data_IF_418992490573
#
_entry.id   IF_418992490573
#
_cell.length_a   1.000
_cell.length_b   1.000
_cell.length_c   1.000
_cell.angle_alpha   90.00
_cell.angle_beta   90.00
_cell.angle_gamma   90.00
#
_symmetry.space_group_name_H-M   'P 1'
#
loop_
_entity.id
_entity.type
_entity.pdbx_description
1 polymer ?
#
# COMPACT_ATOMS: atom_id res chain seq x y z
N UNK A 1 30.48 -17.63 1.25
CA UNK A 1 29.45 -16.67 0.67
C UNK A 1 29.00 -15.39 0.82
N UNK A 2 29.29 -14.21 0.84
CA UNK A 2 28.96 -12.79 1.10
C UNK A 2 27.48 -12.93 1.59
N UNK A 3 27.04 -12.26 2.93
CA UNK A 3 25.95 -12.13 3.27
C UNK A 3 24.59 -11.46 2.46
N UNK A 4 25.28 -10.85 1.33
CA UNK A 4 24.80 -10.03 0.43
C UNK A 4 24.38 -11.57 -0.94
N UNK A 5 24.77 -12.34 -1.20
CA UNK A 5 24.26 -13.18 -1.87
C UNK A 5 22.79 -14.45 -1.69
N UNK A 6 22.25 -14.01 -0.30
CA UNK A 6 21.50 -15.02 -0.03
C UNK A 6 20.12 -14.19 0.09
N UNK A 7 20.16 -12.94 -0.21
CA UNK A 7 18.67 -11.68 -0.93
C UNK A 7 18.42 -11.50 -2.79
N UNK A 8 19.58 -12.06 -3.40
CA UNK A 8 19.62 -12.01 -4.96
C UNK A 8 18.21 -12.45 -5.39
N UNK A 9 17.07 -13.62 -4.58
CA UNK A 9 16.03 -14.13 -5.68
C UNK A 9 14.93 -12.97 -4.76
N UNK A 10 15.10 -11.99 -4.22
CA UNK A 10 14.26 -11.22 -3.32
C UNK A 10 14.49 -9.59 -3.55
N UNK A 11 15.60 -9.60 -3.64
CA UNK A 11 16.14 -7.85 -3.59
C UNK A 11 16.19 -7.11 -4.74
N UNK A 12 16.04 -6.06 -4.89
CA UNK A 12 16.02 -5.09 -5.82
C UNK A 12 17.12 -5.54 -6.70
N UNK A 13 17.24 -4.99 -8.43
CA UNK A 13 18.28 -5.08 -8.74
C UNK A 13 19.42 -4.74 -8.85
N UNK A 14 20.99 -5.33 -8.62
CA UNK A 14 22.00 -4.28 -8.13
C UNK A 14 22.90 -5.12 -9.63
N UNK A 15 24.08 -4.66 -10.47
CA UNK A 15 24.39 -5.03 -11.65
C UNK A 15 23.60 -5.13 -12.89
N UNK A 16 22.49 -5.05 -12.61
CA UNK A 16 21.11 -5.66 -13.49
C UNK A 16 20.40 -4.44 -14.39
N UNK A 17 20.92 -3.48 -14.02
CA UNK A 17 19.95 -2.26 -14.01
C UNK A 17 19.84 -2.05 -15.30
N UNK A 18 20.95 -1.62 -16.05
CA UNK A 18 21.25 -1.63 -17.37
C UNK A 18 20.57 -3.02 -18.48
N UNK A 19 20.62 -3.96 -18.44
CA UNK A 19 20.32 -5.10 -19.10
C UNK A 19 18.57 -4.86 -18.54
N UNK A 20 18.01 -4.51 -17.68
CA UNK A 20 16.67 -4.44 -17.33
C UNK A 20 15.88 -3.34 -17.94
N UNK A 21 16.62 -1.84 -18.20
CA UNK A 21 15.95 -1.05 -18.57
C UNK A 21 15.99 -1.55 -20.21
N UNK A 22 16.90 -1.80 -20.98
CA UNK A 22 17.27 -2.37 -22.63
C UNK A 22 15.96 -3.50 -22.54
N UNK A 23 15.72 -3.91 -21.86
CA UNK A 23 14.27 -5.36 -22.20
C UNK A 23 13.10 -3.87 -22.10
N UNK A 24 13.47 -3.36 -20.79
CA UNK A 24 11.90 -2.69 -21.01
C UNK A 24 11.51 -1.70 -22.15
N UNK A 25 12.79 -0.74 -22.70
CA UNK A 25 12.39 -0.04 -24.05
C UNK A 25 12.03 -0.94 -24.68
N UNK A 26 12.14 -1.79 -25.08
CA UNK A 26 11.88 -2.63 -25.99
C UNK A 26 10.47 -3.85 -25.94
N UNK A 27 9.91 -4.00 -24.54
CA UNK A 27 9.09 -4.36 -24.17
C UNK A 27 7.60 -3.77 -24.44
N UNK A 28 7.06 -3.87 -25.99
CA UNK A 28 5.56 -3.44 -26.37
C UNK A 28 4.76 -3.26 -25.83
N UNK A 29 4.55 -4.18 -24.65
CA UNK A 29 3.70 -4.37 -23.52
C UNK A 29 3.25 -3.20 -22.52
N UNK A 30 4.45 -3.51 -22.16
CA UNK A 30 5.45 -2.44 -21.24
C UNK A 30 4.84 -0.75 -22.01
N UNK A 31 5.22 -0.50 -23.02
CA UNK A 31 5.26 0.84 -23.82
C UNK A 31 3.70 1.12 -24.11
N UNK A 32 3.13 -0.21 -24.64
CA UNK A 32 2.01 -0.01 -25.03
C UNK A 32 1.40 0.81 -23.67
N UNK A 33 1.08 0.15 -23.11
CA UNK A 33 0.46 0.70 -20.96
C UNK A 33 0.53 1.66 -20.91
N UNK A 34 2.19 1.79 -21.18
CA UNK A 34 2.15 2.84 -19.99
C UNK A 34 1.94 4.20 -21.47
N UNK A 35 1.88 4.08 -22.00
CA UNK A 35 1.56 5.24 -23.59
C UNK A 35 0.11 5.14 -23.12
N UNK A 36 -1.01 4.34 -23.10
CA UNK A 36 -1.91 4.68 -22.35
C UNK A 36 -2.21 5.33 -21.46
N UNK A 37 -1.47 5.00 -19.98
CA UNK A 37 -2.02 5.71 -19.17
C UNK A 37 -0.91 6.92 -19.22
N UNK A 38 -0.11 7.04 -19.52
CA UNK A 38 0.74 8.73 -19.50
C UNK A 38 0.68 9.80 -20.54
N UNK A 39 -0.37 9.28 -21.68
CA UNK A 39 -0.71 9.64 -22.83
C UNK A 39 0.61 10.51 -23.65
N UNK A 40 1.77 9.54 -23.37
CA UNK A 40 2.91 9.73 -23.88
C UNK A 40 3.41 9.03 -25.01
N UNK A 41 3.79 9.49 -26.05
CA UNK A 41 3.54 8.55 -27.37
C UNK A 41 4.79 7.34 -26.86
N UNK A 42 4.79 6.10 -27.07
CA UNK A 42 5.76 5.27 -27.28
C UNK A 42 7.44 5.36 -27.27
N UNK A 43 7.56 6.33 -28.61
CA UNK A 43 9.43 6.87 -28.84
C UNK A 43 9.56 7.69 -27.92
N UNK A 44 8.54 8.38 -27.14
CA UNK A 44 9.25 9.83 -26.01
C UNK A 44 9.53 8.24 -24.19
N UNK A 45 8.32 7.20 -24.51
CA UNK A 45 9.09 6.51 -23.27
C UNK A 45 10.18 5.88 -23.49
N UNK A 46 11.12 5.41 -24.84
CA UNK A 46 11.90 4.96 -25.14
C UNK A 46 13.14 5.87 -24.85
N UNK A 47 12.80 7.22 -25.10
CA UNK A 47 13.62 7.93 -25.13
C UNK A 47 14.37 8.58 -23.48
N UNK A 48 13.23 8.68 -22.73
CA UNK A 48 13.04 8.48 -21.41
C UNK A 48 13.67 7.76 -20.63
N UNK A 49 13.60 6.03 -21.53
CA UNK A 49 14.30 5.04 -20.31
C UNK A 49 16.47 5.45 -21.10
N UNK A 50 16.34 5.79 -22.17
CA UNK A 50 17.80 5.87 -22.90
C UNK A 50 18.58 6.29 -21.83
N UNK A 51 19.69 6.23 -21.44
CA UNK A 51 21.11 6.18 -20.66
C UNK A 51 21.14 6.27 -19.19
N UNK A 52 19.75 5.65 -18.78
CA UNK A 52 19.48 5.10 -17.36
C UNK A 52 20.34 3.74 -17.31
N UNK A 53 20.82 3.89 -16.84
CA UNK A 53 22.12 2.87 -15.82
C UNK A 53 21.81 2.20 -14.28
N UNK A 54 21.28 3.68 -13.72
CA UNK A 54 21.01 2.77 -12.08
C UNK A 54 19.78 3.32 -11.77
N UNK A 55 19.00 2.17 -10.25
CA UNK A 55 17.62 2.27 -9.97
C UNK A 55 17.51 3.77 -9.59
N UNK A 56 18.56 4.78 -8.94
CA UNK A 56 18.47 5.84 -8.55
C UNK A 56 18.14 7.10 -10.04
N UNK A 57 18.65 6.86 -11.35
CA UNK A 57 18.12 7.44 -12.72
C UNK A 57 17.03 7.19 -13.00
N UNK A 58 16.79 5.25 -12.88
CA UNK A 58 15.20 5.07 -13.15
C UNK A 58 13.95 5.66 -12.30
N UNK A 59 14.10 5.82 -10.90
CA UNK A 59 13.61 6.72 -10.27
C UNK A 59 13.39 8.17 -10.57
N UNK A 60 14.60 8.41 -10.25
CA UNK A 60 14.15 10.03 -10.82
C UNK A 60 13.89 10.49 -11.88
N UNK A 61 14.57 9.78 -12.71
CA UNK A 61 14.26 10.47 -14.47
C UNK A 61 12.61 9.52 -14.92
N UNK A 62 12.54 8.60 -14.84
CA UNK A 62 11.53 7.73 -15.29
C UNK A 62 10.18 7.65 -14.49
N UNK A 63 10.54 6.78 -13.54
CA UNK A 63 9.13 6.02 -12.51
C UNK A 63 8.25 7.34 -11.47
N UNK A 64 9.18 7.98 -11.25
CA UNK A 64 8.72 9.37 -10.62
C UNK A 64 7.94 9.86 -10.75
N UNK A 65 8.37 11.31 -12.35
CA UNK A 65 7.66 11.88 -12.93
C UNK A 65 6.56 11.39 -13.66
N UNK A 66 6.23 9.86 -13.99
CA UNK A 66 5.15 8.72 -14.31
C UNK A 66 4.44 8.82 -13.03
N UNK A 67 4.38 8.84 -11.97
CA UNK A 67 3.61 8.55 -10.76
C UNK A 67 3.03 9.89 -10.39
N UNK A 68 3.49 11.01 -10.62
CA UNK A 68 3.44 12.49 -10.61
C UNK A 68 2.51 12.88 -11.69
N UNK A 69 2.55 12.72 -12.86
CA UNK A 69 1.38 12.64 -14.21
C UNK A 69 0.43 11.73 -13.64
N UNK A 70 0.72 10.89 -13.16
CA UNK A 70 -0.78 9.63 -12.81
C UNK A 70 -1.65 10.41 -11.88
N UNK A 71 -0.93 10.81 -10.77
CA UNK A 71 -1.43 11.83 -9.35
C UNK A 71 -2.27 13.08 -10.30
N UNK A 72 -1.37 13.90 -11.03
CA UNK A 72 -2.07 14.69 -11.74
C UNK A 72 -3.30 14.83 -12.45
N UNK A 73 -3.25 13.34 -13.35
CA UNK A 73 -4.70 13.24 -13.96
C UNK A 73 -5.30 12.28 -13.41
N UNK A 74 -5.64 11.47 -12.38
CA UNK A 74 -6.58 10.95 -11.92
C UNK A 74 -6.95 11.23 -10.01
N UNK A 75 -6.18 12.43 -9.61
CA UNK A 75 -6.70 12.82 -8.42
C UNK A 75 -6.64 14.29 -8.46
N UNK A 76 -7.67 14.81 -7.12
CA UNK A 76 -7.79 15.99 -6.87
C UNK A 76 -7.10 16.76 -6.25
N UNK A 77 -5.72 15.66 -6.04
CA UNK A 77 -4.61 16.47 -5.32
C UNK A 77 -4.47 15.14 -4.22
N UNK A 78 -3.30 15.14 -4.39
CA UNK A 78 -2.01 14.13 -2.96
C UNK A 78 -1.82 15.42 -1.28
N UNK A 79 -2.68 15.12 -0.22
CA UNK A 79 -1.86 15.79 1.07
C UNK A 79 -1.38 14.92 1.74
N UNK A 80 -0.05 15.06 2.47
CA UNK A 80 0.24 14.54 3.45
C UNK A 80 0.64 15.41 4.97
N UNK A 81 0.48 14.39 6.05
CA UNK A 81 0.63 14.68 7.38
C UNK A 81 1.32 14.32 7.91
N UNK A 82 2.50 14.92 9.47
CA UNK A 82 3.48 13.81 10.20
C UNK A 82 5.04 13.65 9.01
N UNK A 83 4.97 14.28 8.03
CA UNK A 83 6.51 13.93 7.53
C UNK A 83 7.20 14.99 8.69
N UNK A 84 7.33 15.36 9.17
CA UNK A 84 8.06 16.09 10.10
C UNK A 84 8.68 15.11 11.12
N UNK A 85 7.74 14.21 11.05
CA UNK A 85 8.84 12.98 12.39
C UNK A 85 9.71 12.18 11.51
N UNK A 86 9.99 12.62 10.10
CA UNK A 86 10.86 11.11 9.14
C UNK A 86 11.80 12.30 9.52
N UNK A 87 12.98 11.88 9.66
CA UNK A 87 14.31 12.81 9.77
C UNK A 87 15.15 12.25 8.27
N UNK A 88 15.85 12.70 7.78
CA UNK A 88 16.47 12.83 6.19
C UNK A 88 17.40 11.27 6.23
N UNK A 89 18.23 11.39 7.60
CA UNK A 89 19.44 10.69 7.18
C UNK A 89 19.03 9.47 7.95
N UNK A 90 17.72 9.23 8.51
CA UNK A 90 17.19 8.15 9.29
C UNK A 90 16.03 7.26 7.85
N UNK A 91 16.81 5.53 8.53
CA UNK A 91 15.96 5.15 7.80
C UNK A 91 14.50 4.33 8.52
N UNK A 92 13.56 3.95 8.12
CA UNK A 92 12.46 3.45 8.40
C UNK A 92 11.66 1.75 8.18
N UNK A 93 10.63 1.59 9.08
CA UNK A 93 10.11 0.39 8.67
C UNK A 93 8.68 1.05 8.37
N UNK A 94 7.58 1.81 7.19
CA UNK A 94 6.57 2.00 7.20
C UNK A 94 5.67 0.72 7.15
N UNK A 95 4.97 1.01 8.08
CA UNK A 95 3.62 -0.23 7.47
C UNK A 95 2.29 0.69 7.37
N UNK A 96 1.62 0.35 6.50
CA UNK A 96 -0.07 0.83 6.28
C UNK A 96 -0.83 0.27 5.99
N UNK A 97 -2.07 0.50 5.88
CA UNK A 97 -3.15 0.11 5.39
C UNK A 97 -2.50 -0.47 3.70
N UNK A 98 -3.44 -1.21 3.01
CA UNK A 98 -2.77 -1.23 2.00
C UNK A 98 -4.34 -1.12 0.97
N UNK A 99 -4.66 -0.22 0.06
CA UNK A 99 -5.60 0.42 -0.69
C UNK A 99 -5.56 -0.23 -2.38
N UNK A 100 -4.16 0.55 -2.65
CA UNK A 100 -4.07 0.09 -4.23
C UNK A 100 -2.24 -0.68 -4.46
N UNK A 101 -2.94 -1.90 -5.69
CA UNK A 101 -1.59 -2.56 -5.58
C UNK A 101 -0.04 -1.82 -5.87
N UNK A 102 -0.06 -0.27 -6.51
CA UNK A 102 1.10 0.24 -7.27
C UNK A 102 0.85 1.66 -6.26
N UNK A 103 0.18 2.53 -6.44
CA UNK A 103 -0.07 3.67 -6.03
C UNK A 103 0.64 3.87 -4.45
N UNK A 104 0.16 3.13 -3.18
CA UNK A 104 0.13 3.17 -2.36
C UNK A 104 1.81 3.76 -1.78
N UNK A 105 2.79 1.77 -2.53
CA UNK A 105 3.90 2.49 -1.93
C UNK A 105 4.99 3.39 -3.32
N UNK A 106 4.53 4.22 -4.41
CA UNK A 106 4.55 4.76 -5.17
C UNK A 106 4.20 6.35 -4.81
N UNK A 107 3.30 6.85 -4.38
CA UNK A 107 2.66 8.02 -3.94
C UNK A 107 3.90 8.24 -2.71
N UNK A 108 3.66 7.30 -1.91
CA UNK A 108 4.67 7.75 -0.47
C UNK A 108 6.20 7.90 -0.92
N UNK A 109 6.76 6.89 -1.82
CA UNK A 109 8.08 7.45 -2.20
C UNK A 109 8.22 8.73 -2.77
N UNK A 110 7.25 9.34 -4.14
CA UNK A 110 7.13 10.45 -4.04
C UNK A 110 7.36 12.07 -3.32
N UNK A 111 6.56 11.70 -1.97
CA UNK A 111 6.27 12.56 -0.75
C UNK A 111 7.81 12.40 0.46
N UNK A 112 8.51 11.33 0.56
CA UNK A 112 9.61 10.95 0.58
C UNK A 112 10.58 11.67 -0.02
N UNK A 113 10.55 11.60 -1.07
CA UNK A 113 11.44 12.36 -2.26
C UNK A 113 11.52 13.85 -1.84
N UNK A 114 10.02 14.27 -2.24
CA UNK A 114 10.19 15.40 -1.89
C UNK A 114 10.17 16.29 -0.97
N UNK A 115 10.55 15.46 0.21
CA UNK A 115 10.94 15.97 1.72
C UNK A 115 12.90 15.92 1.56
N UNK A 116 12.90 15.52 0.55
CA UNK A 116 14.88 14.80 0.34
C UNK A 116 15.19 13.91 1.46
N UNK A 117 13.64 13.13 1.53
CA UNK A 117 14.25 11.67 1.96
C UNK A 117 15.04 10.63 0.89
N UNK A 118 15.55 9.62 1.75
CA UNK A 118 16.11 8.18 0.38
C UNK A 118 14.93 7.76 0.20
N UNK A 119 14.73 7.30 -1.26
CA UNK A 119 13.82 6.19 -1.62
C UNK A 119 13.70 4.78 -0.74
N UNK A 120 12.44 4.85 -0.63
CA UNK A 120 11.38 3.43 0.70
C UNK A 120 11.55 2.29 -0.55
N UNK A 121 11.84 0.79 0.03
CA UNK A 121 11.85 -0.13 -0.96
C UNK A 121 10.74 -0.79 -0.64
N UNK A 122 10.00 -1.13 -1.58
CA UNK A 122 8.07 -1.65 -1.20
C UNK A 122 8.16 -3.21 -1.46
N UNK A 123 7.65 -3.48 -0.40
CA UNK A 123 7.35 -5.24 -0.75
C UNK A 123 6.39 -5.44 -1.52
N UNK A 124 6.65 -6.04 -2.75
CA UNK A 124 5.82 -7.07 -3.26
C UNK A 124 5.48 -8.41 -3.45
N UNK A 125 4.12 -8.90 -3.80
CA UNK A 125 3.93 -10.45 -4.00
C UNK A 125 4.46 -10.66 -4.79
N UNK A 126 4.89 -11.97 -5.04
CA UNK A 126 5.46 -12.81 -6.41
C UNK A 126 4.40 -13.38 -6.78
N UNK A 127 3.25 -13.34 -6.59
CA UNK A 127 1.88 -13.43 -7.84
C UNK A 127 1.85 -12.00 -8.44
N UNK A 128 2.29 -11.42 -8.39
CA UNK A 128 2.17 -10.22 -9.19
C UNK A 128 3.14 -9.95 -10.60
N UNK A 129 4.04 -10.99 -10.57
CA UNK A 129 5.44 -10.91 -11.33
C UNK A 129 4.98 -12.09 -12.59
N UNK A 130 3.78 -11.43 -13.43
CA UNK A 130 3.28 -12.09 -14.57
C UNK A 130 3.89 -12.34 -15.32
N UNK A 131 5.05 -11.90 -15.36
CA UNK A 131 5.89 -11.39 -16.70
C UNK A 131 7.25 -10.74 -16.83
N UNK A 132 7.99 -10.78 -17.82
CA UNK A 132 9.97 -10.43 -17.15
C UNK A 132 9.99 -8.93 -17.28
N UNK A 133 8.80 -7.86 -18.01
CA UNK A 133 8.70 -7.15 -18.04
C UNK A 133 8.44 -6.18 -16.76
N UNK A 134 7.38 -6.85 -16.45
CA UNK A 134 6.74 -6.83 -14.88
C UNK A 134 7.87 -6.73 -13.82
N UNK A 135 8.57 -7.68 -13.80
CA UNK A 135 9.61 -8.11 -12.71
C UNK A 135 10.86 -6.95 -12.87
N UNK A 136 11.05 -6.87 -14.37
CA UNK A 136 12.07 -5.83 -14.24
C UNK A 136 11.82 -4.13 -13.80
N UNK A 137 10.34 -4.14 -14.18
CA UNK A 137 9.89 -2.50 -13.55
C UNK A 137 9.94 -2.19 -12.36
N UNK A 138 9.59 -3.59 -11.49
CA UNK A 138 9.36 -3.94 -10.12
C UNK A 138 10.76 -3.58 -9.39
N UNK A 139 11.53 -4.73 -9.40
CA UNK A 139 13.15 -4.97 -9.76
C UNK A 139 13.86 -3.04 -9.78
N UNK A 140 13.73 -1.84 -10.68
CA UNK A 140 13.87 -1.25 -10.68
C UNK A 140 13.50 -0.34 -9.95
N UNK A 141 12.23 -0.49 -9.54
CA UNK A 141 11.43 0.15 -8.64
C UNK A 141 11.35 0.09 -7.07
N UNK A 142 12.80 -0.44 -7.14
CA UNK A 142 13.35 -0.94 -5.65
C UNK A 142 12.41 -1.45 -4.78
N UNK A 143 11.47 -2.56 -5.58
CA UNK A 143 10.62 -3.58 -4.93
C UNK A 143 11.57 -4.85 -4.28
N UNK A 144 11.38 -5.11 -3.14
CA UNK A 144 11.77 -6.62 -2.70
C UNK A 144 10.29 -7.79 -3.04
N UNK A 145 10.83 -8.97 -3.27
CA UNK A 145 9.59 -10.06 -3.28
C UNK A 145 9.51 -10.45 -2.59
N UNK A 146 8.29 -10.91 -1.71
CA UNK A 146 7.48 -11.84 -1.21
C UNK A 146 7.03 -13.07 -1.81
N UNK A 147 7.40 -13.79 -1.44
CA UNK A 147 7.10 -15.05 -2.12
C UNK A 147 5.76 -15.38 -1.27
N UNK A 148 4.87 -15.98 -2.57
CA UNK A 148 3.50 -16.19 -2.10
C UNK A 148 3.01 -17.91 -2.50
N UNK A 149 2.49 -18.40 -1.51
CA UNK A 149 2.38 -19.41 -1.97
C UNK A 149 3.56 -21.13 -1.97
N UNK A 150 3.84 -20.77 -0.91
CA UNK A 150 5.16 -21.29 -0.33
C UNK A 150 4.20 -22.94 0.13
N UNK A 151 5.34 -23.57 0.11
CA UNK A 151 4.93 -25.11 1.14
C UNK A 151 5.01 -24.80 2.54
N UNK A 152 4.42 -25.13 3.44
CA UNK A 152 4.23 -24.89 4.99
C UNK A 152 5.36 -25.03 5.41
N UNK A 153 6.45 -26.05 5.21
CA UNK A 153 7.99 -26.41 5.08
C UNK A 153 8.67 -24.77 5.33
N UNK A 154 8.48 -24.56 4.09
CA UNK A 154 9.62 -22.96 3.19
C UNK A 154 9.07 -22.01 3.98
N UNK A 155 7.52 -21.87 4.64
CA UNK A 155 7.25 -20.49 5.22
C UNK A 155 8.48 -19.91 6.19
N UNK A 156 8.51 -20.31 7.24
CA UNK A 156 9.66 -20.27 7.88
C UNK A 156 10.91 -19.59 7.57
N UNK A 157 11.35 -20.04 6.74
CA UNK A 157 13.08 -20.20 6.04
C UNK A 157 13.08 -18.93 5.22
N UNK A 158 11.58 -18.51 4.59
CA UNK A 158 11.51 -17.83 3.56
C UNK A 158 10.79 -16.63 4.98
N UNK A 159 10.22 -16.20 6.22
CA UNK A 159 10.18 -15.16 6.65
C UNK A 159 11.26 -14.90 7.56
N UNK A 160 12.22 -15.92 7.97
CA UNK A 160 13.45 -15.41 8.50
C UNK A 160 14.22 -14.83 7.44
N UNK A 161 14.69 -14.93 6.43
CA UNK A 161 15.16 -14.49 5.27
C UNK A 161 14.48 -13.08 5.03
N UNK A 162 13.32 -12.72 5.00
CA UNK A 162 12.60 -11.50 5.16
C UNK A 162 13.42 -10.83 6.07
N UNK A 163 13.21 -11.13 7.44
CA UNK A 163 13.35 -10.52 8.66
C UNK A 163 14.93 -10.12 8.58
N UNK A 164 16.00 -11.01 8.10
CA UNK A 164 16.86 -10.60 7.45
C UNK A 164 17.28 -9.11 6.92
N UNK A 165 16.45 -9.36 5.86
CA UNK A 165 16.64 -8.80 4.90
C UNK A 165 15.73 -7.20 5.32
N UNK A 166 14.83 -6.96 5.64
CA UNK A 166 14.62 -5.81 6.52
C UNK A 166 15.49 -5.56 7.16
N UNK A 167 16.17 -6.09 8.02
CA UNK A 167 17.47 -5.05 9.05
C UNK A 167 18.33 -4.99 8.39
N UNK A 168 19.16 -6.02 6.71
CA UNK A 168 20.13 -5.47 6.01
C UNK A 168 19.76 -4.00 5.22
N UNK A 169 18.42 -4.04 4.43
CA UNK A 169 18.06 -2.66 3.78
C UNK A 169 17.99 -1.50 4.83
N UNK A 170 17.44 -1.50 6.39
CA UNK A 170 17.29 -0.34 6.80
C UNK A 170 18.91 -0.05 7.95
N UNK A 171 19.87 -0.98 7.93
CA UNK A 171 21.04 -0.64 8.87
C UNK A 171 22.24 -0.81 8.15
N UNK A 172 22.58 -1.82 6.80
CA UNK A 172 23.65 -1.57 6.05
C UNK A 172 23.45 -0.76 5.15
N UNK A 173 22.41 -0.47 4.62
CA UNK A 173 21.98 0.29 2.67
C UNK A 173 21.29 1.22 3.48
N UNK A 174 21.24 1.35 4.79
CA UNK A 174 20.15 3.14 5.29
C UNK A 174 19.10 3.50 4.46
N UNK A 175 18.32 2.26 3.56
CA UNK A 175 17.19 2.70 2.97
C UNK A 175 16.01 2.31 4.27
N UNK A 176 15.41 3.04 3.59
CA UNK A 176 13.73 2.70 4.30
C UNK A 176 13.23 1.38 3.31
N UNK A 177 12.15 0.67 4.41
CA UNK A 177 11.28 -0.22 3.77
C UNK A 177 9.72 0.37 4.06
N UNK A 178 8.74 0.06 2.69
CA UNK A 178 7.25 0.12 3.05
C UNK A 178 6.97 -1.67 3.01
N UNK A 179 5.91 -1.91 3.52
CA UNK A 179 4.92 -2.91 3.99
C UNK A 179 3.50 -2.66 4.41
N UNK A 180 3.11 -3.36 3.32
CA UNK A 180 1.31 -3.44 4.18
C UNK A 180 1.31 -4.18 5.51
N UNK A 181 0.23 -3.96 6.61
CA UNK A 181 0.16 -4.18 7.78
C UNK A 181 -0.59 -5.78 7.74
N UNK A 182 -0.83 -6.15 6.64
CA UNK A 182 -1.39 -7.09 6.32
C UNK A 182 -1.20 -7.98 4.79
N UNK A 183 -1.49 -9.02 4.74
CA UNK A 183 -1.40 -9.53 2.73
C UNK A 183 -2.80 -9.42 2.02
N UNK A 184 -2.22 -8.93 0.86
CA UNK A 184 -3.25 -8.25 -0.42
C UNK A 184 -4.24 -6.43 -0.05
N UNK A 185 -4.43 -6.39 -0.70
CA UNK A 185 -5.63 -4.83 0.10
C UNK A 185 -6.38 -5.13 0.74
N UNK A 186 -7.30 -4.10 1.12
CA UNK A 186 -8.14 -3.80 1.55
C UNK A 186 -9.39 -4.58 0.76
N UNK A 187 -10.24 -4.93 1.17
CA UNK A 187 -11.16 -5.38 0.57
C UNK A 187 -12.70 -4.36 0.77
N UNK A 188 -12.55 -4.32 2.01
CA UNK A 188 -14.26 -4.14 2.78
C UNK A 188 -14.07 -2.59 3.54
N UNK A 189 -12.66 -2.52 3.29
CA UNK A 189 -12.42 -0.74 4.36
C UNK A 189 -11.94 -1.65 6.27
N UNK A 190 -12.17 -2.39 6.69
CA UNK A 190 -11.70 -3.44 7.85
C UNK A 190 -10.88 -3.86 7.94
N UNK A 191 -9.37 -3.31 7.70
CA UNK A 191 -8.17 -4.00 7.81
C UNK A 191 -7.37 -4.01 9.17
N UNK A 192 -6.63 -5.19 9.72
CA UNK A 192 -6.20 -5.37 10.74
C UNK A 192 -4.79 -5.63 10.87
N UNK A 193 -3.92 -5.63 11.18
CA UNK A 193 -2.69 -5.79 11.35
C UNK A 193 -2.33 -6.88 11.57
N UNK A 194 -1.63 -8.14 10.48
CA UNK A 194 -1.68 -9.37 10.88
C UNK A 194 -1.03 -9.44 11.87
N UNK A 195 -0.78 -10.40 12.89
CA UNK A 195 0.21 -10.70 13.73
C UNK A 195 1.16 -11.58 13.38
N UNK A 196 1.07 -12.36 12.33
CA UNK A 196 2.07 -12.96 11.64
C UNK A 196 3.26 -12.11 11.10
N UNK A 197 3.03 -11.33 10.36
CA UNK A 197 3.78 -10.06 10.08
C UNK A 197 4.91 -9.81 11.15
N UNK A 198 4.24 -9.06 12.24
CA UNK A 198 4.93 -8.60 13.17
C UNK A 198 5.77 -9.55 14.23
N UNK A 199 5.67 -11.08 13.99
CA UNK A 199 5.72 -11.71 14.24
C UNK A 199 6.79 -12.04 13.32
N UNK A 200 7.03 -12.17 11.88
CA UNK A 200 8.34 -11.91 11.05
C UNK A 200 9.18 -11.05 11.23
N UNK A 201 8.96 -9.77 11.73
CA UNK A 201 9.65 -8.84 12.06
C UNK A 201 10.92 -9.21 13.32
N UNK A 202 9.89 -9.43 14.25
CA UNK A 202 11.06 -10.36 15.43
C UNK A 202 11.79 -11.89 15.14
N UNK A 203 11.80 -12.57 13.84
CA UNK A 203 12.38 -13.12 13.44
C UNK A 203 13.93 -13.45 13.58
N UNK A 204 14.72 -11.94 13.64
CA UNK A 204 15.68 -11.75 13.47
C UNK A 204 16.23 -10.54 14.46
N UNK A 205 17.44 -9.88 14.50
CA UNK A 205 17.76 -8.96 15.63
C UNK A 205 17.89 -9.64 16.79
N UNK A 206 17.75 -8.32 18.21
CA UNK A 206 17.60 -8.53 19.04
C UNK A 206 16.64 -9.56 19.61
N UNK A 207 17.33 -10.32 20.75
CA UNK A 207 16.30 -11.29 21.67
C UNK A 207 15.11 -10.26 22.45
N UNK A 208 15.60 -9.17 22.88
CA UNK A 208 14.97 -7.87 23.81
C UNK A 208 13.35 -7.49 22.79
N UNK A 209 12.21 -7.20 22.82
CA UNK A 209 11.34 -7.04 22.32
C UNK A 209 11.01 -5.33 21.72
N UNK A 210 11.62 -4.93 23.38
CA UNK A 210 11.73 -3.04 22.56
C UNK A 210 12.90 -3.02 21.98
N UNK A 211 13.78 -3.25 22.32
CA UNK A 211 15.22 -3.25 21.17
C UNK A 211 14.81 -3.60 19.82
N UNK A 212 14.63 -5.02 19.33
CA UNK A 212 13.89 -5.48 18.59
C UNK A 212 13.21 -4.36 17.56
N UNK A 213 12.03 -3.71 18.12
CA UNK A 213 11.21 -3.21 17.26
C UNK A 213 12.05 -1.29 17.72
N UNK A 214 12.30 -1.06 17.93
CA UNK A 214 12.74 0.38 18.11
C UNK A 214 14.11 0.35 17.16
N UNK A 215 15.20 -1.08 16.64
CA UNK A 215 15.73 -1.38 15.81
C UNK A 215 15.41 -0.72 14.77
N UNK A 216 14.18 -1.28 14.07
CA UNK A 216 13.41 -1.36 13.17
C UNK A 216 12.55 0.23 12.75
N UNK A 217 12.60 0.79 13.66
CA UNK A 217 11.76 2.31 13.86
C UNK A 217 10.58 1.88 12.67
N UNK A 218 9.64 1.43 13.46
CA UNK A 218 8.26 1.22 12.64
C UNK A 218 7.24 2.43 12.90
N UNK A 219 7.12 2.99 11.50
CA UNK A 219 6.17 4.02 11.77
C UNK A 219 5.21 3.74 10.62
N UNK A 220 3.55 3.43 11.47
CA UNK A 220 2.51 3.03 10.86
C UNK A 220 1.77 4.45 10.20
N UNK A 221 1.40 4.03 8.92
CA UNK A 221 1.00 4.98 7.65
C UNK A 221 -0.51 5.14 7.60
N UNK A 222 -1.50 6.06 7.53
CA UNK A 222 -2.54 5.73 7.25
C UNK A 222 -2.58 6.38 5.62
N UNK A 223 -3.45 5.08 5.09
CA UNK A 223 -3.30 5.83 3.29
C UNK A 223 -5.16 6.01 3.26
N UNK A 224 -5.57 7.07 2.81
CA UNK A 224 -6.99 7.46 2.31
C UNK A 224 -7.14 8.08 1.40
N UNK A 225 -8.38 7.66 -0.03
CA UNK A 225 -8.81 7.83 -1.04
C UNK A 225 -10.23 8.42 -0.79
N UNK A 226 -10.26 9.32 -1.52
CA UNK A 226 -11.76 9.91 -1.78
C UNK A 226 -12.33 8.82 -2.59
N UNK A 227 -12.06 8.66 -3.31
CA UNK A 227 -12.54 7.11 -4.06
C UNK A 227 -11.35 5.83 -4.15
N UNK A 228 -12.29 5.12 -3.65
CA UNK A 228 -11.64 4.05 -3.40
C UNK A 228 -10.86 3.00 -4.74
N UNK A 229 -9.72 3.49 -5.02
CA UNK A 229 -9.12 2.22 -5.81
C UNK A 229 -9.78 1.06 -5.94
N UNK A 230 -10.40 0.70 -7.16
CA UNK A 230 -11.12 -0.43 -7.79
C UNK A 230 -12.26 -0.86 -6.72
N UNK A 231 -12.92 -0.32 -6.24
CA UNK A 231 -14.41 -0.65 -5.24
C UNK A 231 -15.03 -1.51 -5.92
N UNK A 232 -15.04 -1.19 -7.21
CA UNK A 232 -16.35 -2.13 -8.38
C UNK A 232 -15.65 -3.08 -8.10
N UNK A 233 -14.29 -3.40 -8.95
CA UNK A 233 -13.65 -4.83 -8.32
C UNK A 233 -13.75 -5.61 -7.16
N UNK A 234 -13.29 -4.65 -6.09
CA UNK A 234 -13.16 -5.15 -4.76
C UNK A 234 -14.93 -5.77 -4.28
N UNK A 235 -15.89 -4.83 -4.72
CA UNK A 235 -17.19 -5.31 -4.53
C UNK A 235 -17.37 -6.66 -5.34
N UNK A 236 -17.25 -6.70 -6.49
CA UNK A 236 -17.30 -8.41 -7.62
C UNK A 236 -16.99 -9.50 -6.54
N UNK A 237 -15.51 -9.14 -6.08
CA UNK A 237 -14.64 -10.12 -5.49
C UNK A 237 -15.23 -11.06 -4.21
N UNK A 238 -15.74 -9.58 -3.66
CA UNK A 238 -16.77 -9.88 -2.23
C UNK A 238 -17.82 -10.31 -2.59
N UNK A 239 -18.84 -10.18 -2.99
CA UNK A 239 -19.97 -10.83 -3.53
C UNK A 239 -19.82 -11.92 -4.19
N UNK A 240 -18.93 -12.31 -5.05
CA UNK A 240 -18.44 -13.88 -5.60
C UNK A 240 -17.78 -14.57 -4.83
N UNK A 241 -17.36 -14.55 -3.29
CA UNK A 241 -16.95 -14.94 -2.18
C UNK A 241 -18.08 -14.93 -1.33
N UNK A 242 -19.58 -14.56 -1.24
CA UNK A 242 -20.95 -14.47 -0.93
C UNK A 242 -21.37 -15.78 -1.54
N UNK A 243 -21.46 -15.91 -2.95
CA UNK A 243 -22.25 -16.34 -3.47
C UNK A 243 -21.56 -17.85 -4.01
N UNK A 244 -20.25 -18.09 -4.07
CA UNK A 244 -19.76 -19.39 -4.32
C UNK A 244 -18.00 -19.07 -3.65
N UNK A 245 -17.33 -20.12 -4.43
CA UNK A 245 -15.86 -19.92 -4.52
C UNK A 245 -15.06 -18.95 -5.44
N UNK A 246 -14.38 -17.77 -5.25
CA UNK A 246 -13.66 -16.80 -5.67
C UNK A 246 -12.48 -17.40 -6.07
N UNK A 247 -11.40 -17.43 -6.94
CA UNK A 247 -10.64 -18.61 -7.32
C UNK A 247 -9.93 -17.27 -8.35
N UNK A 248 -8.90 -16.52 -7.54
CA UNK A 248 -8.07 -15.36 -7.65
C UNK A 248 -7.33 -15.42 -9.33
N UNK A 249 -7.18 -14.80 -10.36
CA UNK A 249 -6.36 -14.98 -11.51
C UNK A 249 -5.77 -14.03 -11.56
N UNK A 250 -4.83 -14.13 -12.73
CA UNK A 250 -3.36 -13.25 -12.67
C UNK A 250 -3.88 -11.89 -13.75
N UNK A 251 -5.15 -12.66 -14.95
CA UNK A 251 -6.13 -11.10 -15.16
C UNK A 251 -6.86 -10.38 -14.43
N UNK A 252 -7.32 -10.79 -13.11
CA UNK A 252 -8.05 -10.21 -12.50
C UNK A 252 -6.95 -9.07 -11.50
N UNK A 253 -5.55 -9.66 -11.33
CA UNK A 253 -4.87 -8.57 -10.93
C UNK A 253 -3.78 -7.49 -11.62
N UNK A 254 -3.87 -8.11 -12.82
CA UNK A 254 -3.56 -6.99 -14.69
C UNK A 254 -4.90 -6.03 -14.25
N UNK A 255 -6.06 -6.31 -14.30
CA UNK A 255 -7.54 -5.33 -14.29
C UNK A 255 -7.27 -4.52 -13.11
N UNK A 256 -6.62 -4.74 -11.84
CA UNK A 256 -7.03 -4.31 -11.03
C UNK A 256 -5.80 -3.58 -10.60
N UNK A 257 -4.44 -3.65 -10.92
CA UNK A 257 -3.44 -2.80 -11.48
C UNK A 257 -3.74 -1.25 -12.61
N UNK A 258 -4.10 -2.09 -13.64
CA UNK A 258 -4.38 -0.53 -14.66
C UNK A 258 -5.52 -0.09 -14.39
N UNK A 259 -6.84 -0.35 -13.68
CA UNK A 259 -7.63 0.58 -12.97
C UNK A 259 -7.47 1.35 -11.63
N UNK A 260 -6.86 0.35 -10.84
CA UNK A 260 -5.78 0.96 -10.13
C UNK A 260 -5.17 2.71 -10.53
N UNK A 261 -4.36 2.46 -11.51
CA UNK A 261 -3.47 3.55 -12.55
C UNK A 261 -4.44 4.81 -12.85
N UNK A 262 -5.66 4.25 -13.59
CA UNK A 262 -5.94 4.61 -14.32
C UNK A 262 -7.08 5.78 -13.55
N UNK A 263 -8.08 4.99 -12.77
CA UNK A 263 -9.19 5.57 -12.00
C UNK A 263 -8.87 6.97 -11.33
N UNK A 264 -10.07 7.68 -11.48
CA UNK A 264 -10.34 8.71 -10.57
C UNK A 264 -10.53 8.40 -9.52
N UNK A 265 -9.57 9.36 -8.11
CA UNK A 265 -9.84 8.80 -7.09
C UNK A 265 -9.97 9.99 -6.34
N UNK A 266 -10.31 11.04 -6.48
CA UNK A 266 -10.52 12.31 -6.10
C UNK A 266 -9.48 12.82 -5.45
N UNK A 267 -9.54 13.15 -3.95
CA UNK A 267 -8.58 13.69 -3.02
C UNK A 267 -7.82 12.36 -2.29
N UNK A 268 -6.45 12.63 -2.12
CA UNK A 268 -6.08 11.47 -1.58
C UNK A 268 -5.37 12.11 -0.72
N UNK A 269 -4.94 11.05 1.07
CA UNK A 269 -4.87 11.59 1.78
C UNK A 269 -3.24 10.44 2.57
N UNK A 270 -2.07 10.77 3.02
CA UNK A 270 -1.24 9.78 3.65
C UNK A 270 -0.85 10.11 5.05
N UNK A 271 -1.21 9.67 5.92
CA UNK A 271 -1.35 10.62 7.49
C UNK A 271 0.11 9.40 7.98
N UNK A 272 1.31 9.58 8.54
CA UNK A 272 2.35 9.59 8.78
C UNK A 272 2.24 9.77 10.16
N UNK A 273 2.56 8.58 11.00
CA UNK A 273 2.51 9.01 12.42
C UNK A 273 4.05 8.77 13.29
N UNK A 274 3.94 9.71 14.25
CA UNK A 274 5.15 9.37 14.84
C UNK A 274 5.59 8.01 14.89
N UNK A 275 7.21 7.22 14.33
CA UNK A 275 7.64 6.17 14.94
C UNK A 275 7.42 5.63 16.28
N UNK A 276 6.87 4.16 16.20
CA UNK A 276 6.82 3.81 17.52
C UNK A 276 7.88 3.50 18.52
N UNK A 277 8.42 4.07 19.67
CA UNK A 277 9.27 4.16 20.86
C UNK A 277 8.85 3.62 21.72
N UNK A 278 8.26 5.01 23.00
CA UNK A 278 8.13 5.00 24.47
C UNK A 278 6.91 3.82 24.35
N UNK A 279 6.18 3.85 23.43
CA UNK A 279 5.07 2.94 23.56
C UNK A 279 5.49 1.11 23.56
N UNK A 280 6.26 1.12 22.95
CA UNK A 280 7.13 -0.42 22.92
C UNK A 280 7.09 -0.88 24.60
N UNK A 281 7.39 -0.10 25.42
CA UNK A 281 7.90 -0.19 27.11
C UNK A 281 6.64 -0.29 27.84
N UNK A 282 5.67 0.15 27.48
CA UNK A 282 4.14 -0.15 28.03
C UNK A 282 3.66 -1.13 27.70
N UNK A 283 3.96 -1.67 26.25
CA UNK A 283 3.71 -3.54 25.96
C UNK A 283 4.17 -4.88 26.01
N UNK A 284 5.72 -4.09 26.45
CA UNK A 284 6.21 -5.27 26.93
C UNK A 284 6.21 -5.22 28.40
N UNK A 285 5.11 -4.80 29.12
CA UNK A 285 4.84 -5.09 30.14
C UNK A 285 3.39 -6.35 30.50
N UNK A 286 3.02 -6.68 28.94
CA UNK A 286 2.41 -8.22 29.02
C UNK A 286 2.80 -9.07 29.17
N UNK A 287 1.90 -10.05 29.64
CA UNK A 287 2.58 -11.17 30.57
C UNK A 287 3.71 -12.19 29.43
N UNK A 288 3.02 -12.12 28.41
CA UNK A 288 3.39 -13.16 27.26
C UNK A 288 4.00 -12.56 25.79
N UNK A 289 4.71 -13.59 25.05
CA UNK A 289 4.68 -12.58 23.83
C UNK A 289 3.80 -12.61 22.82
N UNK A 290 3.00 -13.49 23.25
CA UNK A 290 1.66 -13.71 22.26
C UNK A 290 0.75 -12.43 22.29
N UNK A 291 0.93 -12.24 24.01
CA UNK A 291 0.03 -11.12 24.41
C UNK A 291 0.57 -9.64 23.76
N UNK A 292 1.86 -9.26 24.23
CA UNK A 292 2.82 -7.92 23.36
C UNK A 292 2.78 -8.18 22.11
N UNK A 293 2.47 -9.28 20.62
CA UNK A 293 2.42 -9.06 19.74
C UNK A 293 0.87 -8.54 19.12
N UNK A 294 -0.04 -9.02 20.29
CA UNK A 294 -1.56 -9.00 20.40
C UNK A 294 -1.80 -7.08 20.55
N UNK A 295 -1.17 -6.71 21.11
CA UNK A 295 -0.87 -5.34 22.31
C UNK A 295 -0.68 -3.94 21.16
N UNK A 296 0.87 -4.86 20.27
CA UNK A 296 1.34 -4.05 19.24
C UNK A 296 0.68 -4.19 17.77
N UNK A 297 -0.62 -4.72 17.56
CA UNK A 297 -1.07 -5.32 16.84
C UNK A 297 -2.28 -4.18 16.65
N UNK A 298 -2.54 -3.99 18.06
CA UNK A 298 -3.90 -3.20 18.54
C UNK A 298 -3.57 -1.41 17.90
N UNK A 299 -2.41 -1.17 19.27
CA UNK A 299 -1.70 0.07 18.64
C UNK A 299 -1.32 0.50 17.38
N UNK A 300 -1.08 -0.42 16.22
CA UNK A 300 -0.69 -0.38 15.09
C UNK A 300 -2.08 0.55 14.59
N UNK A 301 -3.13 -0.47 14.75
CA UNK A 301 -4.31 -0.50 14.17
C UNK A 301 -4.98 0.84 14.43
N UNK A 302 -4.80 1.07 15.73
CA UNK A 302 -5.41 2.30 16.38
C UNK A 302 -4.76 3.42 15.80
N UNK A 303 -3.45 3.89 15.47
CA UNK A 303 -2.75 4.50 14.58
C UNK A 303 -2.70 4.59 13.23
N UNK A 304 -3.63 3.64 12.50
CA UNK A 304 -3.44 3.48 11.24
C UNK A 304 -5.12 4.20 10.82
N UNK A 305 -6.04 3.15 11.56
CA UNK A 305 -7.48 3.80 11.28
C UNK A 305 -7.79 5.04 11.80
N UNK A 306 -7.04 5.25 13.46
CA UNK A 306 -7.67 6.90 13.58
C UNK A 306 -6.89 8.08 13.45
N UNK A 307 -6.10 7.68 12.20
CA UNK A 307 -5.23 8.53 11.41
C UNK A 307 -5.52 9.25 9.59
N UNK A 308 -6.88 7.61 9.80
CA UNK A 308 -7.41 7.96 8.45
C UNK A 308 -8.21 8.65 7.88
N UNK A 309 -8.26 9.91 6.42
CA UNK A 309 -8.72 10.92 6.78
C UNK A 309 -10.30 10.43 5.79
N UNK A 310 -11.09 10.77 6.75
CA UNK A 310 -12.45 10.69 6.62
C UNK A 310 -12.65 11.42 5.61
N UNK A 311 -13.60 11.43 4.53
CA UNK A 311 -14.16 12.08 3.08
C UNK A 311 -15.53 11.98 3.02
N UNK A 312 -16.13 12.87 2.42
CA UNK A 312 -17.69 12.47 2.44
C UNK A 312 -18.26 11.75 2.11
N UNK A 313 -17.45 10.76 1.03
CA UNK A 313 -18.01 9.50 0.35
C UNK A 313 -18.38 8.19 1.76
N UNK A 314 -17.49 8.44 2.54
CA UNK A 314 -17.43 7.57 3.78
C UNK A 314 -18.76 8.01 5.09
N UNK A 315 -19.06 9.28 4.66
CA UNK A 315 -20.02 9.62 6.24
C UNK A 315 -21.57 9.58 4.96
N UNK A 316 -21.44 9.73 3.80
CA UNK A 316 -22.56 9.67 3.10
C UNK A 316 -23.19 7.64 2.93
N UNK A 317 -21.71 7.10 2.61
CA UNK A 317 -21.76 5.45 2.90
C UNK A 317 -22.28 4.73 3.86
N UNK A 318 -21.79 5.70 5.06
CA UNK A 318 -22.43 5.08 6.52
C UNK A 318 -23.69 5.53 6.63
N UNK A 319 -24.27 6.57 6.60
CA UNK A 319 -25.25 7.19 6.92
C UNK A 319 -26.70 6.31 5.92
N UNK A 320 -26.46 5.60 4.62
CA UNK A 320 -26.88 4.98 3.72
C UNK A 320 -26.87 3.46 3.98
N UNK A 321 -25.46 2.97 5.06
CA UNK A 321 -25.98 1.40 5.03
C UNK A 321 -26.73 1.36 6.53
N UNK A 322 -26.59 2.76 7.22
CA UNK A 322 -27.29 2.11 8.56
C UNK A 322 -28.38 3.05 8.73
N UNK A 323 -29.07 3.29 7.76
CA UNK A 323 -30.28 4.00 7.58
C UNK A 323 -30.66 5.58 8.36
N UNK A 324 -29.10 6.13 8.41
CA UNK A 324 -29.33 7.33 9.38
C UNK A 324 -28.80 8.51 8.93
N UNK A 325 -29.07 9.71 9.78
CA UNK A 325 -28.41 11.07 9.39
C UNK A 325 -27.49 11.54 10.47
N UNK A 326 -26.69 10.27 10.66
CA UNK A 326 -25.95 10.60 11.97
C UNK A 326 -24.75 11.99 11.59
N UNK A 327 -24.01 11.68 9.84
CA UNK A 327 -23.04 12.70 9.69
C UNK A 327 -23.53 13.46 8.65
N UNK A 328 -24.84 13.94 8.54
CA UNK A 328 -25.36 14.85 7.73
C UNK A 328 -24.96 16.18 7.61
N UNK A 329 -23.81 16.90 8.25
CA UNK A 329 -23.39 17.49 8.50
C UNK A 329 -21.94 17.63 7.98
N UNK A 330 -21.32 16.45 7.50
CA UNK A 330 -20.10 16.11 6.69
C UNK A 330 -20.20 16.40 5.35
N UNK A 331 -21.54 15.87 4.98
CA UNK A 331 -21.58 16.42 3.07
C UNK A 331 -22.93 17.16 2.96
N UNK A 332 -23.13 17.45 1.83
CA UNK A 332 -24.11 17.85 1.44
C UNK A 332 -24.72 17.11 0.18
N UNK A 333 -26.04 17.59 0.03
CA UNK A 333 -27.06 17.43 -1.20
C UNK A 333 -26.24 16.55 -2.24
N UNK A 334 -25.62 17.70 -2.84
CA UNK A 334 -24.45 17.22 -4.75
C UNK A 334 -23.62 15.86 -4.08
N UNK A 335 -22.80 15.91 -2.95
CA UNK A 335 -22.14 15.53 -3.02
C UNK A 335 -22.58 13.79 -2.50
N UNK A 336 -24.00 13.94 -2.11
CA UNK A 336 -24.48 12.61 -2.05
C UNK A 336 -24.99 12.05 -2.91
N UNK A 337 -26.00 12.97 -3.90
CA UNK A 337 -26.53 12.28 -5.10
C UNK A 337 -25.61 11.91 -5.93
N UNK A 338 -24.49 12.67 -6.32
CA UNK A 338 -22.72 12.26 -7.07
C UNK A 338 -22.59 10.59 -6.61
N UNK A 339 -22.51 11.01 -5.31
CA UNK A 339 -22.01 9.42 -4.64
C UNK A 339 -23.13 7.98 -4.83
N UNK A 340 -24.34 8.53 -4.81
CA UNK A 340 -24.85 7.56 -5.46
C UNK A 340 -25.52 7.28 -6.92
N UNK A 341 -25.40 8.31 -7.48
CA UNK A 341 -24.90 8.12 -9.00
C UNK A 341 -23.46 7.31 -9.74
N UNK A 342 -22.38 7.63 -9.25
CA UNK A 342 -21.92 7.27 -9.16
C UNK A 342 -21.73 5.36 -8.47
N UNK A 343 -22.18 5.33 -7.56
CA UNK A 343 -21.74 3.94 -6.94
C UNK A 343 -23.14 3.17 -8.01
N UNK A 344 -24.10 3.03 -8.85
CA UNK A 344 -25.33 2.68 -9.05
C UNK A 344 -24.71 2.53 -10.59
N UNK A 345 -24.06 3.32 -11.53
CA UNK A 345 -23.16 3.15 -12.46
C UNK A 345 -22.43 2.60 -12.11
N UNK A 346 -21.16 2.10 -11.39
CA UNK A 346 -20.53 1.12 -11.44
C UNK A 346 -21.09 -0.53 -10.78
N UNK A 347 -22.30 -0.31 -10.37
CA UNK A 347 -22.42 -1.54 -9.62
C UNK A 347 -23.44 -2.15 -11.14
N UNK A 348 -24.17 -0.99 -11.59
CA UNK A 348 -24.86 -2.05 -13.21
C UNK A 348 -24.18 -2.81 -13.89
N UNK A 349 -22.78 -2.57 -13.79
CA UNK A 349 -21.54 -3.45 -14.31
C UNK A 349 -21.57 -4.80 -14.06
N UNK A 350 -22.06 -5.07 -13.05
CA UNK A 350 -21.44 -6.25 -11.91
C UNK A 350 -23.02 -7.12 -12.18
N UNK A 351 -22.69 -8.41 -11.86
CA UNK A 351 -23.44 -8.98 -11.96
C UNK A 351 -24.01 -9.77 -11.05
N UNK A 352 -25.30 -9.99 -10.39
CA UNK A 352 -25.10 -10.65 -8.72
C UNK A 352 -26.56 -9.59 -8.39
N UNK A 353 -27.29 -10.07 -7.23
CA UNK A 353 -27.82 -9.38 -6.37
C UNK A 353 -27.80 -7.68 -5.82
N UNK A 354 -28.43 -6.89 -6.36
CA UNK A 354 -28.56 -5.73 -6.19
C UNK A 354 -28.00 -5.29 -4.40
N UNK A 355 -29.15 -5.40 -4.18
CA UNK A 355 -29.17 -5.38 -2.64
C UNK A 355 -27.60 -5.59 -1.68
N UNK A 356 -27.43 -7.13 -2.00
CA UNK A 356 -26.13 -7.28 -1.52
C UNK A 356 -24.84 -6.71 -1.93
N UNK A 357 -24.57 -6.26 -3.57
CA UNK A 357 -23.67 -5.30 -3.76
C UNK A 357 -23.73 -3.99 -3.65
N UNK A 358 -24.74 -3.48 -3.06
CA UNK A 358 -24.85 -2.22 -2.21
C UNK A 358 -24.63 -2.18 -1.23
N UNK A 359 -24.71 -3.35 -0.54
CA UNK A 359 -24.31 -3.09 0.99
C UNK A 359 -22.49 -3.30 0.61
N UNK A 360 -22.06 -4.27 0.41
CA UNK A 360 -21.01 -4.43 0.09
C UNK A 360 -19.96 -3.26 0.18
N UNK A 361 -20.11 -2.64 -1.83
CA UNK A 361 -19.77 -1.40 -1.70
C UNK A 361 -19.89 -0.15 -0.73
N UNK A 362 -20.73 -0.08 -0.12
CA UNK A 362 -21.01 0.72 0.93
C UNK A 362 -20.19 0.70 2.32
N UNK A 363 -20.17 -0.81 2.23
CA UNK A 363 -19.27 -0.90 3.43
C UNK A 363 -18.00 -0.27 3.24
N UNK A 364 -17.36 -0.89 1.67
CA UNK A 364 -16.25 0.01 1.70
C UNK A 364 -15.34 0.52 2.26
N UNK A 365 -16.65 1.80 2.27
CA UNK A 365 -16.41 3.14 2.80
C UNK A 365 -16.72 3.35 3.89
N UNK A 366 -17.73 2.84 4.38
CA UNK A 366 -18.37 3.33 5.78
C UNK A 366 -17.54 2.21 6.84
N UNK A 367 -16.81 1.10 6.41
CA UNK A 367 -16.22 0.73 7.88
C UNK A 367 -14.54 1.65 8.25
N UNK A 368 -13.97 2.54 7.77
CA UNK A 368 -12.84 3.56 8.27
C UNK A 368 -14.43 4.87 9.11
N UNK A 369 -15.00 4.78 8.97
CA UNK A 369 -15.96 5.86 9.87
C UNK A 369 -15.88 4.84 10.89
N UNK A 370 -16.61 3.75 11.25
CA UNK A 370 -16.92 2.71 12.31
C UNK A 370 -15.48 2.44 12.97
N UNK A 371 -14.34 1.99 12.26
CA UNK A 371 -13.52 2.28 12.78
C UNK A 371 -12.94 3.54 13.36
N UNK A 372 -12.65 4.57 12.94
CA UNK A 372 -12.43 5.96 13.63
C UNK A 372 -12.98 6.62 15.07
N UNK A 373 -14.92 5.66 15.03
CA UNK A 373 -15.08 5.70 16.12
C UNK A 373 -15.13 5.01 17.43
N UNK A 374 -14.77 3.67 16.80
CA UNK A 374 -14.13 2.91 18.07
C UNK A 374 -12.85 2.62 18.94
N UNK A 375 -12.20 3.45 17.84
CA UNK A 375 -10.45 3.82 18.56
C UNK A 375 -10.66 5.13 18.99
N UNK A 376 -11.79 6.01 18.98
CA UNK A 376 -11.90 7.46 19.38
C UNK A 376 -10.72 8.43 19.70
N UNK A 377 -10.37 8.23 18.60
CA UNK A 377 -8.82 8.98 18.20
C UNK A 377 -9.00 10.36 18.05
N UNK A 378 -8.86 11.36 18.92
CA UNK A 378 -8.85 12.65 18.52
C UNK A 378 -7.12 12.71 18.52
N UNK A 379 -7.11 12.56 16.85
CA UNK A 379 -5.68 12.72 16.37
C UNK A 379 -5.16 14.19 16.21
N UNK A 380 -3.67 14.85 16.84
CA UNK A 380 -3.39 15.95 17.09
C UNK A 380 -3.43 16.77 15.76
N UNK A 381 -3.05 15.14 14.66
CA UNK A 381 -2.83 15.46 12.88
C UNK A 381 -3.34 15.57 12.48
N UNK A 382 -4.89 15.94 12.57
CA UNK A 382 -5.63 16.12 11.39
C UNK A 382 -6.64 17.40 11.89
N UNK A 383 -6.21 18.07 12.70
CA UNK A 383 -7.15 19.34 13.07
C UNK A 383 -6.41 20.64 11.95
#
# INVERSE_FOLDING_TARGET
MTSDSQFNAIRPYIGEEIPAVERLSQAEEFLSLFSQMTRVDKSKIQEQLKGITSREQFQAQFFGPTIQRLIAGTTKGVTVTGLEYIEKDKSYLFVSNHRDIILDSAILNVLLCERGCHYCEAAIGSNLLINKWVTDLVKLDACFIIERGLPVRDMITSANLRSHYLRDVIYENKDSVWIAQKEGRTKNGDDRTQHSLLKMFRMSGPKDFVENFKELRVVPVSISYEWEPCDDLKTDELYQKTVGEYVKTPAADMRSMQQGLSGFKGRVHFAITPPIDHELIEIDEQANNSDRIAELAAFMDARIQGNFKLWPNNYIAYDLLHSTNKFASKYNDEEKENFIRVMAEKLDKLEGNRSILNNIFLEIYANPVKNSIEHNYSSPICE
#
